data_IF_667487510825
#
_entry.id   IF_667487510825
#
_cell.length_a   1.000
_cell.length_b   1.000
_cell.length_c   1.000
_cell.angle_alpha   90.00
_cell.angle_beta   90.00
_cell.angle_gamma   90.00
#
_symmetry.space_group_name_H-M   'P 1'
#
loop_
_entity.id
_entity.type
_entity.pdbx_description
1 polymer ?
#
# COMPACT_ATOMS: atom_id res chain seq x y z
N UNK A 1 -35.00 19.29 -8.81
CA UNK A 1 -33.51 18.58 -8.23
C UNK A 1 -34.26 17.51 -7.07
N UNK A 2 -34.25 16.17 -7.27
CA UNK A 2 -34.41 15.31 -6.47
C UNK A 2 -33.15 15.04 -6.17
N UNK A 3 -32.92 14.54 -4.74
CA UNK A 3 -32.06 13.84 -4.21
C UNK A 3 -32.34 12.72 -4.48
N UNK A 4 -31.68 11.50 -5.26
CA UNK A 4 -31.69 10.27 -5.74
C UNK A 4 -31.51 9.60 -3.82
N UNK A 5 -32.98 8.70 -3.59
CA UNK A 5 -32.69 8.14 -2.50
C UNK A 5 -31.46 6.91 -2.93
N UNK A 6 -30.21 7.06 -2.08
CA UNK A 6 -29.66 5.55 -1.63
C UNK A 6 -30.99 4.52 -1.37
N UNK A 7 -30.50 3.17 -2.36
CA UNK A 7 -31.66 2.02 -1.74
C UNK A 7 -31.80 1.99 0.08
N UNK A 8 -32.40 1.77 0.15
CA UNK A 8 -32.38 1.79 1.89
C UNK A 8 -31.54 0.58 2.49
N UNK A 9 -31.23 -0.69 1.71
CA UNK A 9 -30.31 -1.34 2.02
C UNK A 9 -28.99 -0.76 1.85
N UNK A 10 -28.44 0.05 1.18
CA UNK A 10 -26.95 0.39 1.68
C UNK A 10 -26.86 1.28 2.64
N UNK A 11 -28.42 1.87 3.05
CA UNK A 11 -28.04 2.74 4.68
C UNK A 11 -28.30 2.23 5.36
N UNK A 12 -28.95 1.30 5.74
CA UNK A 12 -29.18 0.33 6.51
C UNK A 12 -27.65 -0.56 6.89
N UNK A 13 -26.84 -0.96 5.79
CA UNK A 13 -25.72 -1.74 5.84
C UNK A 13 -24.70 -0.80 6.43
N UNK A 14 -24.33 0.72 5.83
CA UNK A 14 -23.67 1.77 6.21
C UNK A 14 -23.77 2.04 7.56
N UNK A 15 -25.25 2.02 8.38
CA UNK A 15 -25.86 2.24 10.00
C UNK A 15 -25.64 0.94 10.82
N UNK A 16 -25.36 -0.64 10.36
CA UNK A 16 -25.17 -1.69 10.53
C UNK A 16 -23.46 -1.44 10.90
N UNK A 17 -22.69 -1.39 9.60
CA UNK A 17 -21.33 -1.40 10.04
C UNK A 17 -20.70 -0.51 11.14
N UNK A 18 -21.59 0.91 11.24
CA UNK A 18 -21.92 2.32 12.14
C UNK A 18 -21.54 1.39 13.75
N UNK A 19 -23.12 0.75 13.76
CA UNK A 19 -23.52 0.15 15.02
C UNK A 19 -21.97 -0.75 15.39
N UNK A 20 -21.73 -1.48 14.75
CA UNK A 20 -20.75 -2.68 14.87
C UNK A 20 -19.59 -1.65 15.78
N UNK A 21 -18.64 -1.03 14.56
CA UNK A 21 -17.90 -0.53 14.98
C UNK A 21 -17.74 0.26 16.14
N UNK A 22 -18.63 1.17 16.71
CA UNK A 22 -19.07 2.22 17.66
C UNK A 22 -18.42 1.79 18.89
N UNK A 23 -18.89 0.42 19.57
CA UNK A 23 -18.76 -0.42 20.69
C UNK A 23 -16.93 0.08 20.51
N UNK A 24 -16.08 -0.44 19.61
CA UNK A 24 -14.73 -0.50 19.41
C UNK A 24 -13.83 0.77 19.38
N UNK A 25 -15.03 2.01 19.05
CA UNK A 25 -14.39 3.12 19.12
C UNK A 25 -14.54 3.67 20.42
N UNK A 26 -15.81 3.71 21.20
CA UNK A 26 -15.98 3.84 22.43
C UNK A 26 -15.43 3.39 23.70
N UNK A 27 -14.61 2.24 23.23
CA UNK A 27 -14.21 1.55 24.13
C UNK A 27 -12.42 1.30 24.15
N UNK A 28 -12.40 2.47 22.90
CA UNK A 28 -10.66 2.37 22.62
C UNK A 28 -10.17 3.70 23.94
N UNK A 29 -9.63 2.79 24.42
CA UNK A 29 -8.06 3.50 25.77
C UNK A 29 -7.67 4.86 24.47
N UNK A 30 -6.93 5.70 24.75
CA UNK A 30 -5.86 6.77 24.34
C UNK A 30 -4.89 5.65 24.65
N UNK A 31 -4.79 4.92 23.11
CA UNK A 31 -3.15 4.57 23.52
C UNK A 31 -2.01 5.49 22.80
N UNK A 32 -1.30 5.91 23.50
CA UNK A 32 -0.45 7.27 23.65
C UNK A 32 0.47 6.65 22.36
N UNK A 33 0.66 5.11 22.30
CA UNK A 33 1.65 4.67 21.18
C UNK A 33 1.34 4.04 20.33
N UNK A 34 -0.30 3.93 19.81
CA UNK A 34 -0.72 3.65 18.79
C UNK A 34 -1.69 4.82 17.92
N UNK A 35 -1.84 4.95 16.40
CA UNK A 35 -1.84 5.86 15.76
C UNK A 35 -3.08 5.08 14.73
N UNK A 36 -4.17 5.71 13.87
CA UNK A 36 -4.34 5.16 13.08
C UNK A 36 -4.19 6.05 11.95
N UNK A 37 -3.66 5.86 10.75
CA UNK A 37 -3.01 7.01 9.44
C UNK A 37 -3.93 6.53 8.19
N UNK A 38 -4.39 7.30 7.55
CA UNK A 38 -5.46 7.13 6.64
C UNK A 38 -5.02 8.51 5.53
N UNK A 39 -5.08 7.83 4.45
CA UNK A 39 -4.77 8.31 3.14
C UNK A 39 -5.97 8.50 2.01
N UNK A 40 -6.46 9.82 1.87
CA UNK A 40 -7.66 9.87 0.96
C UNK A 40 -7.44 10.46 -0.63
N UNK A 41 -7.88 10.73 -1.52
CA UNK A 41 -7.47 12.04 -2.71
C UNK A 41 -7.35 13.26 -1.91
N UNK A 42 -6.64 14.19 -2.16
CA UNK A 42 -6.38 15.55 -1.56
C UNK A 42 -6.38 15.72 -0.38
N UNK A 43 -5.92 14.91 0.89
CA UNK A 43 -5.28 14.68 2.35
C UNK A 43 -4.02 15.05 2.49
N UNK A 44 -3.65 14.88 3.89
CA UNK A 44 -2.11 14.32 4.14
C UNK A 44 -1.97 12.97 3.40
N UNK A 45 -0.36 12.69 2.68
CA UNK A 45 0.29 11.41 2.46
C UNK A 45 0.40 10.64 3.54
N UNK A 46 0.23 9.27 3.57
CA UNK A 46 0.48 8.45 4.85
C UNK A 46 2.67 8.71 5.02
N UNK A 47 3.41 8.68 4.19
CA UNK A 47 4.33 9.14 4.52
C UNK A 47 5.06 10.62 5.62
N UNK A 48 4.09 11.48 4.77
CA UNK A 48 3.74 12.90 5.76
C UNK A 48 3.49 12.46 7.07
N UNK A 49 2.57 12.18 7.09
CA UNK A 49 1.96 11.41 8.25
C UNK A 49 3.02 10.51 9.00
N UNK A 50 3.29 9.42 8.62
CA UNK A 50 4.44 8.67 9.31
C UNK A 50 5.65 9.49 9.82
N UNK A 51 5.94 10.67 9.12
CA UNK A 51 7.53 11.28 8.91
C UNK A 51 7.06 11.56 10.45
N UNK A 52 5.77 12.67 10.80
CA UNK A 52 5.81 13.61 11.86
C UNK A 52 6.12 12.76 13.47
N UNK A 53 5.87 11.44 13.26
CA UNK A 53 5.69 10.54 14.42
C UNK A 53 6.96 10.03 14.79
N UNK A 54 7.85 9.61 13.23
CA UNK A 54 8.76 8.60 13.11
C UNK A 54 10.26 9.78 13.71
N UNK A 55 10.93 9.16 14.55
CA UNK A 55 12.45 9.80 14.96
C UNK A 55 12.82 9.82 13.61
N UNK A 56 14.09 10.61 13.77
CA UNK A 56 14.95 11.09 12.60
C UNK A 56 16.03 10.23 12.71
N UNK A 57 16.25 9.69 14.07
CA UNK A 57 17.64 8.73 14.26
C UNK A 57 17.52 7.23 14.05
N UNK A 58 17.09 6.72 12.84
CA UNK A 58 16.57 5.65 12.25
C UNK A 58 17.92 4.84 11.79
N UNK A 59 18.17 3.60 12.56
CA UNK A 59 19.34 3.10 12.21
C UNK A 59 19.08 1.63 10.96
N UNK A 60 17.68 1.42 10.68
CA UNK A 60 17.51 -0.14 9.81
C UNK A 60 16.24 0.68 9.68
N UNK A 61 15.68 0.08 8.30
CA UNK A 61 14.24 0.42 8.02
C UNK A 61 13.95 -1.30 7.01
N UNK A 62 13.04 -2.29 7.73
CA UNK A 62 13.14 -2.98 7.00
C UNK A 62 10.95 -2.79 6.25
N UNK A 63 11.29 -3.09 5.28
CA UNK A 63 9.87 -3.12 4.43
C UNK A 63 9.27 -4.31 3.63
N UNK A 64 8.34 -4.90 3.69
CA UNK A 64 7.74 -6.05 3.05
C UNK A 64 6.17 -5.54 2.65
N UNK A 65 6.12 -5.91 1.32
CA UNK A 65 5.15 -5.69 0.72
C UNK A 65 5.05 -6.45 -0.57
N UNK A 66 4.05 -6.61 -1.18
CA UNK A 66 3.33 -7.22 -2.40
C UNK A 66 3.48 -6.60 -3.83
N UNK A 67 3.10 -5.49 -4.04
CA UNK A 67 3.03 -4.58 -4.99
C UNK A 67 3.62 -3.38 -5.29
N UNK A 68 4.40 -3.22 -5.97
CA UNK A 68 6.12 -1.74 -6.07
C UNK A 68 5.13 -1.49 -7.23
N UNK A 69 5.28 0.29 -6.96
CA UNK A 69 5.76 0.91 -8.64
C UNK A 69 6.43 0.68 -9.16
N UNK A 70 6.89 1.07 -11.02
CA UNK A 70 7.78 1.51 -11.51
C UNK A 70 8.77 2.50 -11.35
N UNK A 71 9.21 2.78 -10.22
CA UNK A 71 10.04 4.23 -10.12
C UNK A 71 10.66 3.59 -8.20
N UNK A 72 9.77 2.78 -7.99
CA UNK A 72 9.81 2.14 -6.40
C UNK A 72 10.10 3.68 -5.45
N UNK A 73 9.17 4.36 -5.68
CA UNK A 73 9.19 5.52 -5.33
C UNK A 73 9.62 5.75 -3.70
N UNK A 74 8.34 4.82 -3.01
CA UNK A 74 8.45 4.79 -1.78
C UNK A 74 9.81 4.45 -0.86
N UNK A 75 10.34 3.26 -1.75
CA UNK A 75 12.06 3.08 -1.29
C UNK A 75 12.81 4.51 -1.14
N UNK A 76 12.74 5.07 -2.41
CA UNK A 76 13.42 6.26 -2.74
C UNK A 76 12.92 7.54 -1.44
N UNK A 77 11.91 7.60 -1.38
CA UNK A 77 11.24 8.74 -0.34
C UNK A 77 11.78 8.73 1.35
N UNK A 78 11.74 7.05 1.52
CA UNK A 78 12.29 6.48 2.61
C UNK A 78 13.76 6.75 2.80
N UNK A 79 14.50 6.25 1.40
CA UNK A 79 16.13 7.00 1.60
C UNK A 79 16.51 8.28 1.53
N UNK A 80 15.31 9.48 1.66
CA UNK A 80 15.52 10.77 1.34
C UNK A 80 15.40 10.87 2.77
N UNK A 81 14.12 10.66 3.32
CA UNK A 81 14.10 11.28 4.98
C UNK A 81 14.97 10.03 5.72
N UNK A 82 15.22 9.11 5.92
CA UNK A 82 16.11 8.51 6.59
C UNK A 82 17.02 8.12 5.96
N UNK A 83 18.30 9.55 5.23
CA UNK A 83 19.15 8.75 4.83
C UNK A 83 20.40 8.18 5.32
N UNK A 84 20.74 8.37 6.76
CA UNK A 84 21.67 7.12 7.30
C UNK A 84 21.08 5.70 7.70
N UNK A 85 19.70 5.48 7.32
CA UNK A 85 19.25 3.99 7.64
C UNK A 85 19.82 3.32 6.88
N UNK A 86 20.26 1.55 7.34
CA UNK A 86 19.96 1.03 5.83
C UNK A 86 18.81 0.13 5.60
N UNK A 87 18.34 0.15 4.57
CA UNK A 87 16.94 -0.06 4.32
C UNK A 87 16.96 -1.78 3.55
N UNK A 88 16.17 -2.39 4.50
CA UNK A 88 15.96 -3.93 3.42
C UNK A 88 14.73 -4.33 3.40
N UNK A 89 14.55 -4.51 1.91
CA UNK A 89 13.43 -4.79 1.51
C UNK A 89 13.33 -6.56 1.53
N UNK A 90 12.04 -6.88 2.09
CA UNK A 90 11.47 -8.53 2.06
C UNK A 90 10.64 -8.43 1.12
N UNK A 91 11.16 -9.24 -0.07
CA UNK A 91 10.84 -9.88 -0.91
C UNK A 91 10.25 -11.35 -1.28
N UNK A 92 9.22 -11.97 -1.89
CA UNK A 92 9.07 -13.03 -2.35
C UNK A 92 9.03 -13.26 -3.98
N UNK A 93 10.24 -13.47 -4.48
CA UNK A 93 10.62 -13.52 -5.47
C UNK A 93 9.78 -14.51 -6.58
N UNK A 94 9.03 -15.28 -6.13
CA UNK A 94 8.00 -15.88 -6.78
C UNK A 94 6.40 -14.83 -7.54
N UNK A 95 6.53 -14.74 -6.33
CA UNK A 95 5.03 -13.51 -6.30
C UNK A 95 4.94 -12.36 -6.32
N UNK A 96 6.43 -11.76 -6.30
CA UNK A 96 6.26 -10.10 -6.19
C UNK A 96 5.55 -9.49 -7.26
N UNK A 97 4.64 -8.45 -7.35
CA UNK A 97 4.64 -7.51 -8.29
C UNK A 97 5.68 -6.23 -7.88
N UNK A 98 6.75 -6.26 -8.87
CA UNK A 98 7.83 -5.06 -9.10
C UNK A 98 8.20 -4.94 -9.99
N UNK A 99 7.84 -3.88 -10.79
CA UNK A 99 8.10 -3.75 -12.55
C UNK A 99 9.40 -2.98 -12.67
N UNK A 100 9.57 -1.92 -11.68
CA UNK A 100 11.09 -1.07 -11.35
C UNK A 100 12.12 -2.28 -11.67
N UNK A 101 13.55 -1.40 -11.39
CA UNK A 101 14.77 -1.70 -11.76
C UNK A 101 15.08 -0.98 -10.06
N UNK A 102 15.56 -1.48 -9.12
CA UNK A 102 16.41 -1.10 -7.96
C UNK A 102 17.13 -0.46 -8.13
N UNK A 103 17.37 1.02 -7.58
CA UNK A 103 19.12 1.48 -8.29
C UNK A 103 20.00 0.96 -7.02
N UNK A 104 21.14 0.71 -7.68
CA UNK A 104 22.50 0.55 -7.20
C UNK A 104 22.22 1.43 -5.77
N UNK A 105 22.32 0.72 -4.57
CA UNK A 105 23.02 1.18 -3.28
C UNK A 105 22.20 2.03 -2.47
N UNK A 106 20.90 2.07 -2.95
CA UNK A 106 19.15 2.40 -2.41
C UNK A 106 19.15 1.46 -1.18
N UNK A 107 19.22 0.51 -1.37
CA UNK A 107 18.49 -0.53 -0.70
C UNK A 107 18.96 -1.80 -1.08
N UNK A 108 18.96 -2.81 0.08
CA UNK A 108 19.22 -4.19 0.48
C UNK A 108 18.21 -5.25 -0.24
N UNK A 109 18.29 -5.83 -1.22
CA UNK A 109 16.69 -7.22 -0.99
C UNK A 109 16.80 -8.50 -0.86
N UNK A 110 16.17 -8.50 0.63
CA UNK A 110 16.12 -10.18 0.82
C UNK A 110 14.67 -11.07 0.33
N UNK A 111 15.24 -12.82 0.10
CA UNK A 111 14.26 -13.27 0.80
C UNK A 111 13.60 -13.58 1.46
N UNK A 112 11.97 -13.05 1.72
CA UNK A 112 11.51 -12.93 3.22
C UNK A 112 10.66 -14.39 3.50
N UNK A 113 10.94 -14.95 2.29
CA UNK A 113 9.98 -16.81 2.34
C UNK A 113 11.18 -17.20 3.59
N UNK A 114 12.22 -17.24 4.08
CA UNK A 114 13.55 -18.09 4.93
C UNK A 114 12.79 -17.05 6.48
N UNK A 115 11.93 -16.15 6.33
CA UNK A 115 11.73 -15.81 7.82
C UNK A 115 10.54 -16.22 8.28
N UNK A 116 9.56 -17.31 7.76
CA UNK A 116 8.50 -17.76 7.47
C UNK A 116 8.23 -19.11 6.74
N UNK A 117 9.94 -20.27 6.77
CA UNK A 117 9.45 -21.48 6.40
C UNK A 117 8.43 -22.49 6.36
N UNK A 118 7.92 -22.22 7.29
CA UNK A 118 5.91 -23.38 7.64
C UNK A 118 5.49 -22.32 6.47
N UNK A 119 5.36 -21.19 6.57
CA UNK A 119 4.44 -20.64 5.71
C UNK A 119 4.35 -20.39 3.67
N UNK A 120 4.45 -21.76 3.08
CA UNK A 120 5.04 -21.37 1.48
C UNK A 120 3.57 -20.66 0.96
N UNK A 121 2.85 -19.96 1.27
CA UNK A 121 1.92 -19.04 0.92
C UNK A 121 2.37 -18.20 0.14
N UNK A 122 1.94 -17.54 -0.59
CA UNK A 122 1.83 -16.09 -1.40
C UNK A 122 2.33 -15.21 -0.11
N UNK A 123 3.38 -14.28 -0.15
CA UNK A 123 3.63 -13.19 0.87
C UNK A 123 2.89 -11.82 0.67
N UNK A 124 1.36 -11.88 1.07
CA UNK A 124 0.63 -10.61 1.15
C UNK A 124 0.88 -9.42 2.12
N UNK A 125 2.06 -9.74 2.89
CA UNK A 125 2.11 -9.35 3.79
C UNK A 125 2.44 -7.43 3.46
N UNK A 126 1.76 -6.41 4.21
CA UNK A 126 2.11 -4.99 4.11
C UNK A 126 2.36 -4.49 5.51
N UNK A 127 4.00 -4.39 5.70
CA UNK A 127 4.71 -3.40 6.50
C UNK A 127 6.00 -2.98 6.38
N UNK A 128 5.67 -1.96 7.34
CA UNK A 128 7.35 -1.11 7.72
C UNK A 128 8.22 -0.67 8.96
N UNK A 129 8.70 -1.48 9.73
CA UNK A 129 9.51 -1.41 10.62
C UNK A 129 10.63 -0.69 10.33
N UNK A 130 11.03 0.37 11.68
CA UNK A 130 12.21 1.76 11.61
C UNK A 130 12.46 1.09 12.86
N UNK A 131 13.71 0.70 12.77
CA UNK A 131 14.77 0.88 13.87
C UNK A 131 15.48 1.34 14.27
N UNK A 132 15.52 1.90 15.76
CA UNK A 132 15.81 3.01 16.93
C UNK A 132 15.73 2.67 17.79
N UNK A 133 16.88 3.23 18.76
CA UNK A 133 17.17 2.42 20.47
C UNK A 133 15.18 2.51 21.06
N UNK A 134 14.98 3.87 21.12
CA UNK A 134 14.17 3.40 22.52
C UNK A 134 12.68 3.92 21.55
N UNK A 135 12.88 4.55 20.37
CA UNK A 135 11.63 5.20 19.40
C UNK A 135 11.27 4.66 18.57
N UNK A 136 11.70 3.28 18.05
CA UNK A 136 11.28 2.42 17.13
C UNK A 136 9.79 2.46 16.72
N UNK A 137 9.38 2.23 15.52
CA UNK A 137 8.49 2.71 14.85
C UNK A 137 7.76 1.66 14.01
N UNK A 138 6.17 0.75 14.05
CA UNK A 138 6.09 -0.31 13.03
C UNK A 138 4.50 0.23 12.51
N UNK A 139 4.62 -0.01 11.31
CA UNK A 139 3.39 0.45 10.65
C UNK A 139 3.24 -0.75 9.74
N UNK A 140 1.47 -1.14 9.62
CA UNK A 140 0.97 -2.04 8.71
C UNK A 140 0.05 -2.01 8.60
N UNK A 141 -0.79 -2.46 7.02
CA UNK A 141 -2.38 -1.99 7.08
C UNK A 141 -2.49 -2.50 5.40
N UNK A 142 -3.13 -1.77 4.60
CA UNK A 142 -3.76 -1.88 3.19
C UNK A 142 -2.88 -1.45 2.46
N UNK A 143 -1.78 -0.56 2.45
CA UNK A 143 -1.04 0.55 2.37
C UNK A 143 0.42 -0.50 1.49
N UNK A 144 0.20 -1.15 0.29
CA UNK A 144 1.30 -1.39 -0.75
C UNK A 144 2.55 -0.51 -0.74
N UNK A 145 3.96 -1.01 -0.92
CA UNK A 145 5.78 -0.50 -0.79
C UNK A 145 5.13 0.36 -2.52
N UNK A 146 4.37 1.97 -2.43
CA UNK A 146 4.00 2.24 -3.74
C UNK A 146 3.45 3.69 -3.69
N UNK A 147 3.82 4.39 -4.72
CA UNK A 147 3.59 5.85 -4.85
C UNK A 147 2.45 6.29 -5.10
N UNK A 148 1.21 5.13 -5.39
CA UNK A 148 0.08 5.86 -4.95
C UNK A 148 -1.17 5.49 -3.49
N UNK A 149 -0.20 4.28 -3.01
CA UNK A 149 -0.52 3.95 -1.60
C UNK A 149 0.00 5.08 -0.47
N UNK A 150 1.56 5.64 -0.76
CA UNK A 150 2.18 6.30 0.40
C UNK A 150 2.39 7.56 0.27
N UNK A 151 2.39 8.16 -0.99
CA UNK A 151 2.90 9.67 -1.52
C UNK A 151 1.67 10.19 -1.76
N UNK A 152 1.16 9.96 -3.15
CA UNK A 152 0.21 10.53 -3.94
C UNK A 152 -0.44 11.92 -3.42
N UNK A 153 -0.88 13.02 -3.11
CA UNK A 153 -1.36 13.62 -2.58
C UNK A 153 -2.66 14.57 -3.34
N UNK A 154 -2.57 13.63 -5.24
CA UNK A 154 -3.56 13.86 -6.31
C UNK A 154 -4.84 13.22 -6.07
N UNK A 155 -5.61 13.23 -7.31
CA UNK A 155 -6.98 12.58 -7.45
C UNK A 155 -6.59 11.38 -7.57
N UNK A 156 -5.64 10.45 -7.98
CA UNK A 156 -5.16 10.16 -8.52
C UNK A 156 -4.12 8.70 -7.32
N UNK A 157 -4.55 9.10 -5.63
CA UNK A 157 -4.01 8.40 -4.96
C UNK A 157 -4.81 7.20 -4.24
N UNK A 158 -4.52 5.91 -3.85
CA UNK A 158 -5.51 5.06 -3.19
C UNK A 158 -6.04 5.71 -1.89
N UNK A 159 -6.99 5.19 -1.51
CA UNK A 159 -7.67 5.35 -0.11
C UNK A 159 -6.94 4.31 0.83
N UNK A 160 -6.36 4.62 1.65
CA UNK A 160 -5.68 3.59 2.46
C UNK A 160 -5.90 3.72 3.95
N UNK A 161 -5.68 2.60 4.87
CA UNK A 161 -5.43 2.95 6.06
C UNK A 161 -4.50 2.02 6.54
N UNK A 162 -3.66 2.54 7.48
CA UNK A 162 -2.62 1.94 8.32
C UNK A 162 -2.45 2.72 9.57
N UNK A 163 -2.13 1.01 10.51
CA UNK A 163 -2.22 1.15 11.92
C UNK A 163 -0.72 1.57 12.39
N UNK A 164 0.53 2.37 12.86
CA UNK A 164 1.37 3.06 13.10
C UNK A 164 1.43 2.81 14.83
N UNK A 165 2.45 1.86 15.35
CA UNK A 165 2.44 1.76 16.65
C UNK A 165 4.15 2.02 17.01
N UNK A 166 4.84 3.06 17.96
CA UNK A 166 5.93 3.35 18.12
C UNK A 166 6.22 2.88 19.88
N UNK A 167 7.49 3.50 20.14
CA UNK A 167 8.09 2.78 20.87
C UNK A 167 8.37 1.23 21.76
N UNK A 168 8.82 0.86 22.46
CA UNK A 168 8.17 -0.79 22.73
C UNK A 168 6.77 -1.50 22.11
N UNK A 169 5.78 -0.82 21.97
CA UNK A 169 4.89 -1.71 21.47
C UNK A 169 5.35 -2.06 19.78
N UNK A 170 5.84 -1.02 19.26
CA UNK A 170 6.73 -1.06 17.94
C UNK A 170 7.46 -2.09 18.02
N UNK A 171 8.40 -2.30 18.79
CA UNK A 171 9.45 -3.99 19.54
C UNK A 171 8.85 -4.93 19.58
N UNK A 172 7.89 -4.66 19.78
CA UNK A 172 7.10 -6.03 20.70
C UNK A 172 6.63 -7.23 19.47
N UNK A 173 5.69 -5.83 18.61
CA UNK A 173 4.92 -6.35 17.20
C UNK A 173 5.73 -6.51 16.23
N UNK A 174 7.23 -6.05 15.81
CA UNK A 174 8.33 -6.35 14.94
C UNK A 174 8.83 -7.37 15.18
N UNK A 175 9.12 -7.86 16.49
CA UNK A 175 9.89 -9.06 16.96
C UNK A 175 8.65 -10.50 16.84
N UNK A 176 6.93 -10.11 17.55
CA UNK A 176 5.75 -11.21 17.35
C UNK A 176 5.79 -11.97 15.90
N UNK A 177 5.79 -10.45 14.31
CA UNK A 177 5.63 -10.63 13.61
C UNK A 177 6.70 -11.41 12.83
N UNK A 178 8.21 -11.33 13.28
CA UNK A 178 9.23 -11.64 13.05
C UNK A 178 10.03 -10.39 11.49
N UNK A 179 9.38 -9.40 11.39
CA UNK A 179 10.05 -8.83 10.45
C UNK A 179 11.09 -8.12 10.97
N UNK A 180 12.24 -7.72 12.29
CA UNK A 180 13.48 -8.10 12.58
C UNK A 180 14.54 -9.12 11.68
N UNK A 181 13.94 -9.98 11.66
CA UNK A 181 14.90 -10.96 10.84
C UNK A 181 15.00 -10.62 8.94
N UNK A 182 14.66 -10.13 8.64
CA UNK A 182 14.89 -9.35 7.21
C UNK A 182 16.25 -8.89 7.52
N UNK A 183 16.70 -8.08 8.32
CA UNK A 183 17.85 -7.84 8.70
C UNK A 183 19.48 -8.83 8.96
N UNK A 184 18.92 -9.75 9.20
CA UNK A 184 20.04 -10.70 9.35
C UNK A 184 20.15 -11.37 7.88
N UNK A 185 19.30 -11.68 6.99
CA UNK A 185 19.13 -12.57 5.94
C UNK A 185 20.13 -12.07 4.71
N UNK A 186 20.95 -12.56 3.52
CA UNK A 186 21.65 -12.26 2.43
C UNK A 186 20.78 -11.61 1.61
N UNK A 187 21.52 -10.95 0.75
CA UNK A 187 20.86 -9.95 -0.24
C UNK A 187 20.91 -11.07 -1.68
N UNK A 188 19.61 -11.02 -1.83
CA UNK A 188 19.42 -11.89 -3.14
C UNK A 188 20.09 -10.85 -4.61
N UNK A 189 20.53 -11.98 -5.38
CA UNK A 189 20.92 -11.63 -6.56
C UNK A 189 20.46 -10.89 -7.55
N UNK A 190 21.28 -9.99 -7.84
CA UNK A 190 20.48 -9.21 -9.07
C UNK A 190 20.24 -9.85 -10.15
N UNK A 191 20.35 -11.08 -10.51
CA UNK A 191 19.50 -11.81 -11.49
C UNK A 191 18.12 -12.45 -11.32
N UNK A 192 17.86 -12.70 -9.91
CA UNK A 192 16.62 -12.75 -9.15
C UNK A 192 15.30 -11.52 -9.62
N UNK A 193 16.04 -10.55 -8.89
CA UNK A 193 16.06 -9.26 -9.52
C UNK A 193 14.97 -9.02 -10.79
N UNK A 194 16.16 -8.97 -11.88
CA UNK A 194 15.48 -8.95 -12.78
C UNK A 194 14.52 -9.91 -13.04
N UNK A 195 14.50 -11.48 -13.18
CA UNK A 195 13.85 -12.17 -13.19
C UNK A 195 12.45 -11.65 -12.81
N UNK A 196 12.03 -11.39 -11.08
CA UNK A 196 10.99 -10.39 -10.73
C UNK A 196 10.31 -9.57 -11.76
N UNK A 197 11.17 -8.40 -12.17
CA UNK A 197 10.87 -7.71 -13.11
C UNK A 197 10.34 -8.15 -14.64
N UNK A 198 10.91 -9.11 -15.10
CA UNK A 198 10.48 -9.90 -16.22
C UNK A 198 8.88 -10.63 -16.26
N UNK A 199 9.16 -11.35 -15.41
CA UNK A 199 7.93 -12.26 -15.02
C UNK A 199 6.63 -10.54 -14.32
N UNK A 200 6.96 -10.01 -13.82
CA UNK A 200 6.25 -8.57 -13.81
C UNK A 200 5.58 -7.82 -15.17
N UNK A 201 6.76 -7.55 -15.88
CA UNK A 201 5.89 -6.94 -17.26
C UNK A 201 5.23 -8.36 -17.94
N UNK A 202 5.40 -9.67 -17.83
CA UNK A 202 4.67 -10.90 -18.38
C UNK A 202 3.66 -10.44 -17.90
N UNK A 203 3.29 -10.65 -17.01
CA UNK A 203 1.90 -10.98 -16.34
C UNK A 203 1.11 -9.67 -16.25
N UNK A 204 1.48 -8.56 -16.15
CA UNK A 204 0.94 -7.54 -16.82
C UNK A 204 0.45 -7.12 -18.10
N UNK A 205 1.15 -7.44 -18.76
CA UNK A 205 0.81 -7.63 -20.33
C UNK A 205 0.05 -8.70 -20.64
N UNK A 206 0.20 -10.33 -19.86
CA UNK A 206 -1.14 -10.51 -20.08
C UNK A 206 -2.59 -10.59 -19.30
N UNK A 207 -2.73 -9.71 -18.65
CA UNK A 207 -3.57 -9.32 -17.64
C UNK A 207 -4.22 -7.93 -18.21
N UNK A 208 -3.75 -7.18 -19.18
CA UNK A 208 -4.37 -6.17 -19.92
C UNK A 208 -4.75 -6.71 -21.04
N UNK A 209 -6.35 -7.72 -20.52
CA UNK A 209 -6.95 -7.39 -21.58
C UNK A 209 -7.45 -6.75 -22.33
N UNK A 210 -7.79 -7.14 -23.62
CA UNK A 210 -7.74 -6.28 -24.46
C UNK A 210 -9.47 -5.12 -23.99
N UNK A 211 -9.67 -3.52 -24.10
CA UNK A 211 -10.37 -2.82 -23.94
C UNK A 211 -11.52 -3.28 -24.37
N UNK A 212 -12.37 -4.29 -23.30
CA UNK A 212 -13.49 -4.32 -23.96
C UNK A 212 -14.66 -3.34 -23.26
N UNK A 213 -15.03 -2.96 -25.18
CA UNK A 213 -16.00 -1.82 -24.90
C UNK A 213 -16.83 -2.00 -24.16
N UNK A 214 -17.08 -0.91 -23.21
CA UNK A 214 -18.09 -0.55 -22.24
C UNK A 214 -19.19 0.59 -23.16
N UNK A 215 -20.35 -0.43 -23.06
CA UNK A 215 -21.54 -0.16 -23.77
C UNK A 215 -22.06 0.23 -22.67
N UNK A 216 -22.64 1.47 -22.52
CA UNK A 216 -23.57 2.11 -21.81
C UNK A 216 -24.83 2.70 -22.19
N UNK A 217 -26.13 1.43 -21.91
CA UNK A 217 -27.37 1.86 -22.58
C UNK A 217 -28.19 2.52 -21.45
N UNK A 218 -28.97 4.04 -21.47
CA UNK A 218 -29.74 4.42 -20.90
C UNK A 218 -31.13 4.19 -21.69
N UNK A 219 -32.03 3.65 -20.97
CA UNK A 219 -33.66 3.40 -21.20
C UNK A 219 -34.41 4.95 -20.87
N UNK A 220 -35.00 5.98 -21.74
CA UNK A 220 -35.68 6.50 -21.24
C UNK A 220 -37.62 6.42 -21.41
N UNK A 221 -37.76 5.71 -20.15
CA UNK A 221 -39.19 5.53 -20.50
C UNK A 221 -40.19 6.21 -20.50
N UNK A 222 -39.85 8.13 -20.86
CA UNK A 222 -40.96 9.03 -21.23
C UNK A 222 -40.80 8.94 -22.61
N UNK A 223 -39.75 8.60 -23.54
CA UNK A 223 -39.76 8.55 -24.90
C UNK A 223 -39.58 7.51 -25.79
N UNK A 224 -39.50 6.19 -24.86
CA UNK A 224 -39.96 4.84 -25.43
C UNK A 224 -38.25 4.53 -26.20
N UNK A 225 -37.39 5.11 -25.69
CA UNK A 225 -36.10 5.31 -26.59
C UNK A 225 -34.59 4.04 -25.72
N UNK A 226 -34.03 3.62 -26.25
CA UNK A 226 -32.75 3.62 -25.76
C UNK A 226 -31.38 3.73 -26.61
N UNK A 227 -30.54 4.82 -25.62
CA UNK A 227 -29.57 5.43 -26.11
C UNK A 227 -28.32 4.47 -25.82
N UNK A 228 -27.69 3.91 -26.67
CA UNK A 228 -26.50 3.81 -26.54
C UNK A 228 -25.07 4.22 -26.86
N UNK A 229 -24.59 4.36 -25.87
CA UNK A 229 -23.32 4.85 -26.09
C UNK A 229 -22.00 4.09 -25.69
N UNK A 230 -20.93 3.80 -26.79
CA UNK A 230 -20.09 3.13 -26.86
C UNK A 230 -18.78 3.99 -26.10
N UNK A 231 -18.00 3.92 -25.27
CA UNK A 231 -17.42 4.66 -24.73
C UNK A 231 -15.83 3.85 -25.13
N UNK A 232 -15.39 3.63 -26.27
CA UNK A 232 -13.91 3.75 -26.91
C UNK A 232 -13.03 5.02 -25.85
N UNK A 233 -12.31 4.50 -25.27
CA UNK A 233 -10.97 5.30 -25.00
C UNK A 233 -10.96 6.74 -25.06
N UNK A 234 -11.19 7.20 -23.71
CA UNK A 234 -10.60 8.64 -23.67
C UNK A 234 -9.21 8.93 -23.57
N UNK A 235 -8.26 8.53 -24.62
CA UNK A 235 -6.72 9.32 -24.36
C UNK A 235 -7.27 10.69 -26.04
N UNK A 236 -7.94 11.38 -24.98
CA UNK A 236 -7.99 12.87 -25.54
C UNK A 236 -8.23 13.80 -23.85
N UNK A 237 -7.59 13.86 -23.31
CA UNK A 237 -7.31 15.64 -22.65
C UNK A 237 -7.39 16.46 -23.68
N UNK A 238 -8.19 17.15 -24.04
CA UNK A 238 -8.06 19.01 -24.56
C UNK A 238 -7.85 19.79 -23.75
N UNK A 239 -6.48 20.32 -23.80
CA UNK A 239 -5.78 21.73 -23.52
C UNK A 239 -6.81 22.75 -23.57
N UNK A 240 -7.23 23.06 -22.34
CA UNK A 240 -8.00 24.48 -21.72
C UNK A 240 -7.09 24.99 -21.15
#
# INVERSE_FOLDING_TARGET
MQRGKSADPLLDAALAVGEFVNPFILNAVPAGNVFALAHSPSGTSLIDQLSERVTSNVERIGVIGAFFDTELALIAELKKRWPMAEIVVGIDPESLQMPGSPPPGVARYVDARHLWTDNKNYLHAKAIYFEADQDSAFVSGSANPSRPAWISQASNGNVEAVLLRIGQSAIDTATDVGICGLFDLDSVGEEVLKNVKTRTAIERASNEVDPVPLLIGIANHESGNLDITLRADLMSFDHA
#
